data_IF_635179389060
#
_entry.id   IF_635179389060
#
_cell.length_a   1.000
_cell.length_b   1.000
_cell.length_c   1.000
_cell.angle_alpha   90.00
_cell.angle_beta   90.00
_cell.angle_gamma   90.00
#
_symmetry.space_group_name_H-M   'P 1'
#
loop_
_entity.id
_entity.type
_entity.pdbx_description
1 polymer ?
#
# COMPACT_ATOMS: atom_id res chain seq x y z
N UNK A 1 10.82 30.96 -24.56
CA UNK A 1 9.94 29.12 -24.67
C UNK A 1 10.24 28.62 -24.06
N UNK A 2 11.68 28.67 -24.27
CA UNK A 2 12.27 26.97 -23.65
C UNK A 2 12.53 26.70 -22.28
N UNK A 3 12.64 27.83 -21.28
CA UNK A 3 13.09 28.11 -19.78
C UNK A 3 11.45 27.59 -19.25
N UNK A 4 10.00 28.09 -19.85
CA UNK A 4 8.64 27.59 -19.46
C UNK A 4 8.63 26.23 -19.19
N UNK A 5 8.89 25.68 -20.43
CA UNK A 5 8.69 24.13 -20.99
C UNK A 5 9.56 23.12 -19.99
N UNK A 6 10.91 23.73 -19.75
CA UNK A 6 11.95 22.82 -18.85
C UNK A 6 11.08 23.25 -17.52
N UNK A 7 10.73 24.12 -16.83
CA UNK A 7 9.95 24.42 -15.59
C UNK A 7 8.55 23.74 -15.27
N UNK A 8 7.85 23.01 -16.64
CA UNK A 8 7.06 22.57 -16.68
C UNK A 8 7.15 21.17 -16.45
N UNK A 9 8.30 20.40 -16.97
CA UNK A 9 8.57 18.88 -17.17
C UNK A 9 9.33 18.86 -15.36
N UNK A 10 9.76 19.77 -14.82
CA UNK A 10 10.51 19.66 -13.55
C UNK A 10 9.75 19.52 -12.37
N UNK A 11 8.61 20.60 -12.54
CA UNK A 11 7.27 20.35 -11.77
C UNK A 11 6.12 18.67 -11.94
N UNK A 12 6.16 18.43 -13.40
CA UNK A 12 5.55 17.14 -13.55
C UNK A 12 6.20 16.15 -12.87
N UNK A 13 7.63 16.33 -13.00
CA UNK A 13 8.58 14.69 -12.47
C UNK A 13 8.23 15.11 -11.12
N UNK A 14 8.17 16.28 -10.47
CA UNK A 14 8.58 16.38 -8.89
C UNK A 14 6.87 15.78 -8.20
N UNK A 15 6.14 16.59 -9.12
CA UNK A 15 4.53 15.89 -8.62
C UNK A 15 4.56 13.93 -8.94
N UNK A 16 5.22 13.18 -9.85
CA UNK A 16 5.11 11.87 -10.25
C UNK A 16 6.32 11.30 -9.34
N UNK A 17 7.18 12.03 -8.99
CA UNK A 17 7.59 11.38 -7.61
C UNK A 17 7.26 11.40 -6.25
N UNK A 18 6.49 12.81 -6.04
CA UNK A 18 5.27 12.69 -4.39
C UNK A 18 4.38 11.62 -4.64
N UNK A 19 3.76 11.42 -5.84
CA UNK A 19 2.68 10.38 -6.10
C UNK A 19 3.54 9.14 -5.86
N UNK A 20 4.33 8.61 -6.46
CA UNK A 20 5.21 7.40 -5.90
C UNK A 20 5.22 7.19 -4.72
N UNK A 21 6.37 8.23 -4.09
CA UNK A 21 6.49 8.24 -2.85
C UNK A 21 5.15 7.53 -1.66
N UNK A 22 3.84 8.46 -2.14
CA UNK A 22 2.60 8.18 -1.26
C UNK A 22 2.26 6.88 -1.46
N UNK A 23 2.17 6.31 -2.78
CA UNK A 23 1.82 4.88 -3.10
C UNK A 23 2.38 3.96 -2.50
N UNK A 24 3.80 4.41 -2.20
CA UNK A 24 4.92 2.90 -1.25
C UNK A 24 4.67 2.90 0.16
N UNK A 25 4.81 4.75 0.63
CA UNK A 25 4.28 4.84 2.12
C UNK A 25 3.25 3.80 2.08
N UNK A 26 2.04 4.55 1.36
CA UNK A 26 0.47 3.97 1.79
C UNK A 26 0.80 2.18 1.66
N UNK A 27 1.36 1.93 1.22
CA UNK A 27 1.91 0.01 0.23
C UNK A 27 2.73 -0.24 1.80
N UNK A 28 3.67 -0.22 1.98
CA UNK A 28 4.47 -0.30 3.59
C UNK A 28 3.26 0.02 4.90
N UNK A 29 2.38 0.46 5.17
CA UNK A 29 1.87 0.89 6.30
C UNK A 29 1.00 -0.55 6.16
N UNK A 30 0.73 -1.13 5.00
CA UNK A 30 -0.56 -1.98 5.25
C UNK A 30 0.72 -3.14 5.63
N UNK A 31 1.70 -3.01 4.59
CA UNK A 31 2.46 -4.30 4.83
C UNK A 31 2.55 -4.41 6.67
N UNK A 32 3.55 -3.79 7.09
CA UNK A 32 3.76 -3.36 8.35
C UNK A 32 2.38 -3.54 9.21
N UNK A 33 1.06 -3.95 9.07
CA UNK A 33 0.13 -3.88 9.88
C UNK A 33 -0.05 -5.68 9.59
N UNK A 34 0.04 -6.37 8.64
CA UNK A 34 -0.27 -7.68 8.31
C UNK A 34 1.16 -8.33 9.44
N UNK A 35 2.41 -7.70 8.95
CA UNK A 35 3.62 -8.45 9.55
C UNK A 35 3.56 -7.89 11.10
N UNK A 36 2.87 -7.28 11.68
CA UNK A 36 2.84 -7.27 12.68
C UNK A 36 1.16 -8.22 13.84
N UNK A 37 0.65 -8.55 12.57
CA UNK A 37 -0.30 -9.66 12.85
C UNK A 37 0.24 -10.95 12.95
N UNK A 38 2.09 -10.96 12.25
CA UNK A 38 2.31 -12.71 11.93
C UNK A 38 3.53 -12.38 12.97
N UNK A 39 3.85 -11.79 13.69
CA UNK A 39 4.88 -11.57 14.52
C UNK A 39 4.34 -11.09 15.76
N UNK A 40 2.90 -10.70 16.26
CA UNK A 40 2.60 -10.60 17.55
C UNK A 40 2.37 -11.90 18.67
N UNK A 41 2.01 -11.95 19.71
CA UNK A 41 1.95 -12.72 20.81
C UNK A 41 0.56 -13.40 20.57
N UNK A 42 0.28 -13.79 19.92
CA UNK A 42 -1.32 -14.17 19.19
C UNK A 42 -1.36 -15.80 20.03
N UNK A 43 -2.16 -16.22 20.23
CA UNK A 43 -2.80 -17.20 21.15
C UNK A 43 -2.81 -18.49 20.30
N UNK A 44 -2.69 -18.67 18.93
CA UNK A 44 -3.10 -19.53 18.00
C UNK A 44 -3.13 -18.97 16.79
N UNK A 45 -2.07 -20.23 15.80
CA UNK A 45 -2.00 -19.78 14.53
C UNK A 45 -3.77 -19.38 13.69
N UNK A 46 -4.37 -20.19 14.23
CA UNK A 46 -5.83 -19.33 13.54
C UNK A 46 -6.54 -18.30 14.06
N UNK A 47 -5.53 -17.21 15.14
CA UNK A 47 -5.98 -16.28 15.81
C UNK A 47 -5.11 -15.08 14.74
N UNK A 48 -3.98 -15.77 14.41
CA UNK A 48 -3.33 -15.18 13.11
C UNK A 48 -3.94 -14.91 11.86
N UNK A 49 -4.30 -15.43 11.52
CA UNK A 49 -5.24 -15.56 10.32
C UNK A 49 -6.10 -14.72 10.21
N UNK A 50 -7.19 -15.29 11.04
CA UNK A 50 -8.28 -14.11 11.33
C UNK A 50 -7.88 -12.84 11.63
N UNK A 51 -6.98 -12.60 12.01
CA UNK A 51 -6.64 -11.07 11.96
C UNK A 51 -6.40 -10.42 10.78
N UNK A 52 -5.02 -10.79 10.01
CA UNK A 52 -4.62 -11.09 8.68
C UNK A 52 -6.10 -11.02 7.87
N UNK A 53 -6.71 -11.81 7.98
CA UNK A 53 -8.16 -11.35 7.05
C UNK A 53 -8.77 -10.13 7.34
N UNK A 54 -9.00 -9.87 8.34
CA UNK A 54 -9.20 -8.45 8.69
C UNK A 54 -8.56 -7.40 8.13
N UNK A 55 -7.28 -7.56 8.73
CA UNK A 55 -6.45 -6.19 7.99
C UNK A 55 -6.52 -6.40 6.53
N UNK A 56 -6.55 -7.29 5.98
CA UNK A 56 -7.08 -7.38 4.46
C UNK A 56 -8.39 -7.22 4.00
N UNK A 57 -9.23 -7.24 4.88
CA UNK A 57 -10.86 -7.03 4.69
C UNK A 57 -10.99 -4.95 4.29
N UNK A 58 -9.97 -4.88 5.98
CA UNK A 58 -10.28 -3.39 5.92
C UNK A 58 -9.63 -2.45 4.51
N UNK A 59 -8.31 -3.34 4.21
CA UNK A 59 -7.90 -2.83 3.01
C UNK A 59 -8.54 -2.84 1.64
N UNK A 60 -9.31 -3.84 1.16
CA UNK A 60 -10.30 -4.02 0.69
C UNK A 60 -11.47 -3.28 0.30
N UNK A 61 -11.88 -2.55 1.55
CA UNK A 61 -13.11 -1.51 1.60
C UNK A 61 -12.16 -0.17 1.50
N UNK A 62 -10.87 -0.24 1.99
CA UNK A 62 -10.66 1.76 1.74
C UNK A 62 -10.44 1.57 0.63
N UNK A 63 -9.53 0.88 -0.30
CA UNK A 63 -9.17 0.78 -1.72
C UNK A 63 -10.04 0.33 -2.45
N UNK A 64 -11.29 0.18 -2.67
CA UNK A 64 -12.77 -0.58 -3.16
C UNK A 64 -12.18 -1.52 -4.12
N UNK A 65 -10.99 -2.20 -4.10
CA UNK A 65 -10.37 -3.31 -4.55
C UNK A 65 -11.14 -4.53 -3.89
N UNK A 66 -12.41 -5.06 -4.64
CA UNK A 66 -13.39 -6.27 -4.22
C UNK A 66 -12.26 -7.60 -4.20
N UNK A 67 -11.36 -7.58 -5.22
CA UNK A 67 -10.31 -8.97 -5.36
C UNK A 67 -9.07 -8.90 -5.20
N UNK A 68 -7.72 -9.40 -4.17
CA UNK A 68 -6.86 -9.42 -4.31
C UNK A 68 -6.49 -10.62 -5.68
N UNK A 69 -6.33 -9.95 -6.61
CA UNK A 69 -5.52 -11.10 -7.69
C UNK A 69 -4.34 -11.93 -7.20
N UNK A 70 -4.43 -12.90 -7.17
CA UNK A 70 -3.14 -13.75 -6.56
C UNK A 70 -2.01 -13.83 -7.14
N UNK A 71 -1.09 -13.76 -6.47
CA UNK A 71 0.38 -13.14 -6.95
C UNK A 71 0.53 -14.55 -7.92
N UNK A 72 -0.19 -15.72 -7.84
CA UNK A 72 0.12 -16.76 -8.64
C UNK A 72 -0.27 -16.92 -9.68
N UNK A 73 1.06 -16.14 -10.81
CA UNK A 73 0.68 -16.80 -12.48
C UNK A 73 2.03 -17.11 -12.83
#
# INVERSE_FOLDING_TARGET
MASTAATTTDFVNLVAEEIVAGIDYATECWLARVEQELSGPRVSCADRLHAIERVLQEYREVTGKRHFRSASA
#
